data_IF_813852171458
#
_entry.id   IF_813852171458
#
_cell.length_a   1.000
_cell.length_b   1.000
_cell.length_c   1.000
_cell.angle_alpha   90.00
_cell.angle_beta   90.00
_cell.angle_gamma   90.00
#
_symmetry.space_group_name_H-M   'P 1'
#
loop_
_entity.id
_entity.type
_entity.pdbx_description
1 polymer ?
#
# COMPACT_ATOMS: atom_id res chain seq x y z
N UNK A 1 3.77 -1.55 -19.79
CA UNK A 1 3.69 -2.00 -18.37
C UNK A 1 5.15 -2.69 -17.60
N UNK A 2 5.45 -2.95 -16.80
CA UNK A 2 6.20 -3.35 -16.20
C UNK A 2 6.52 -4.82 -15.81
N UNK A 3 7.21 -5.51 -16.00
CA UNK A 3 6.56 -7.69 -15.88
C UNK A 3 6.80 -7.90 -14.41
N UNK A 4 7.10 -6.65 -13.20
CA UNK A 4 6.71 -7.03 -11.91
C UNK A 4 5.54 -6.47 -11.20
N UNK A 5 4.76 -5.51 -12.25
CA UNK A 5 3.04 -5.28 -12.34
C UNK A 5 2.60 -6.35 -12.73
N UNK A 6 2.65 -7.19 -13.85
CA UNK A 6 2.31 -7.74 -14.67
C UNK A 6 2.10 -8.79 -13.61
N UNK A 7 3.48 -9.82 -13.06
CA UNK A 7 3.51 -10.54 -12.43
C UNK A 7 2.74 -10.26 -10.96
N UNK A 8 2.27 -9.12 -10.53
CA UNK A 8 1.48 -9.14 -9.35
C UNK A 8 0.07 -9.27 -9.76
N UNK A 9 -0.33 -8.22 -10.98
CA UNK A 9 -1.68 -8.66 -11.04
C UNK A 9 -2.13 -10.18 -11.39
N UNK A 10 -0.72 -10.88 -12.15
CA UNK A 10 -0.93 -12.36 -12.35
C UNK A 10 -1.74 -13.05 -11.38
N UNK A 11 -1.59 -12.80 -10.03
CA UNK A 11 -1.87 -14.01 -8.39
C UNK A 11 -2.95 -13.48 -8.19
N UNK A 12 -3.86 -12.25 -8.98
CA UNK A 12 -5.22 -12.32 -8.84
C UNK A 12 -6.42 -12.49 -10.02
N UNK A 13 -7.44 -12.95 -9.52
CA UNK A 13 -8.06 -13.82 -10.32
C UNK A 13 -9.09 -12.63 -10.81
N UNK A 14 -8.84 -12.24 -12.44
CA UNK A 14 -9.75 -11.16 -12.70
C UNK A 14 -10.85 -11.52 -14.04
N UNK A 15 -12.09 -11.47 -13.55
CA UNK A 15 -12.99 -11.74 -14.58
C UNK A 15 -13.73 -10.71 -15.16
N UNK A 16 -13.62 -9.17 -14.53
CA UNK A 16 -14.35 -8.41 -15.25
C UNK A 16 -13.72 -7.22 -14.79
N UNK A 17 -13.71 -5.51 -15.65
CA UNK A 17 -13.12 -4.60 -15.28
C UNK A 17 -12.93 -4.09 -14.01
N UNK A 18 -14.20 -4.93 -12.91
CA UNK A 18 -13.70 -4.25 -11.28
C UNK A 18 -13.12 -4.81 -10.80
N UNK A 19 -12.96 -6.23 -10.78
CA UNK A 19 -11.81 -7.24 -10.44
C UNK A 19 -10.23 -6.93 -10.83
N UNK A 20 -10.31 -6.13 -12.06
CA UNK A 20 -8.69 -5.55 -12.72
C UNK A 20 -8.66 -4.14 -12.28
N UNK A 21 -9.60 -3.33 -11.60
CA UNK A 21 -9.61 -1.79 -11.18
C UNK A 21 -8.90 -1.97 -9.58
N UNK A 22 -9.82 -2.84 -8.87
CA UNK A 22 -10.12 -3.37 -7.46
C UNK A 22 -8.18 -4.17 -7.69
N UNK A 23 -7.75 -5.11 -7.93
CA UNK A 23 -6.62 -5.61 -8.18
C UNK A 23 -5.48 -4.32 -8.21
N UNK A 24 -5.57 -3.27 -9.24
CA UNK A 24 -4.47 -2.36 -9.17
C UNK A 24 -4.56 -1.16 -8.10
N UNK A 25 -5.83 -0.65 -7.42
CA UNK A 25 -6.12 -0.19 -6.24
C UNK A 25 -4.56 -1.10 -4.97
N UNK A 26 -5.26 -2.07 -4.87
CA UNK A 26 -4.20 -3.16 -3.97
C UNK A 26 -2.74 -3.10 -4.39
N UNK A 27 -2.51 -3.24 -5.47
CA UNK A 27 -0.86 -2.98 -5.34
C UNK A 27 -0.54 -1.89 -5.61
N UNK A 28 -0.98 -0.66 -5.63
CA UNK A 28 -0.62 0.41 -5.22
C UNK A 28 -0.46 0.91 -3.89
N UNK A 29 -1.84 0.33 -3.09
CA UNK A 29 -1.65 0.72 -1.67
C UNK A 29 -0.43 -0.66 -1.06
N UNK A 30 -0.12 -1.30 -1.70
CA UNK A 30 1.22 -2.20 -1.00
C UNK A 30 1.91 -1.88 -1.73
N UNK A 31 2.63 -1.30 -2.92
CA UNK A 31 3.74 -0.13 -3.50
C UNK A 31 4.09 1.03 -2.11
N UNK A 32 2.44 1.90 -2.05
CA UNK A 32 2.68 2.86 -0.59
C UNK A 32 3.33 2.32 0.43
N UNK A 33 2.61 1.23 0.90
CA UNK A 33 2.95 0.63 2.14
C UNK A 33 4.87 0.49 2.47
N UNK A 34 4.93 -0.12 0.92
CA UNK A 34 6.59 -0.28 0.63
C UNK A 34 7.72 0.52 1.22
N UNK A 35 7.25 1.64 0.14
CA UNK A 35 7.28 3.17 0.43
C UNK A 35 7.72 3.52 1.49
N UNK A 36 6.86 3.66 2.48
CA UNK A 36 6.98 4.47 3.84
C UNK A 36 7.83 3.68 4.74
N UNK A 37 7.59 2.01 4.29
CA UNK A 37 8.36 1.00 4.82
C UNK A 37 10.07 1.36 5.09
N UNK A 38 9.83 1.83 4.30
CA UNK A 38 12.05 1.72 3.70
C UNK A 38 12.18 3.29 4.51
N UNK A 39 11.10 3.96 4.12
CA UNK A 39 11.31 5.84 4.96
C UNK A 39 11.27 5.71 6.79
N UNK A 40 10.98 4.27 7.24
CA UNK A 40 10.83 4.44 8.41
C UNK A 40 9.61 4.85 9.07
N UNK A 41 8.42 4.48 8.21
CA UNK A 41 6.80 5.03 8.86
C UNK A 41 6.85 4.91 9.83
N UNK A 42 7.09 3.38 9.79
CA UNK A 42 6.69 2.48 10.68
C UNK A 42 6.54 2.45 12.13
N UNK A 43 8.12 3.11 12.34
CA UNK A 43 8.72 3.21 13.44
C UNK A 43 8.13 4.67 14.45
N UNK A 44 7.66 5.28 13.72
CA UNK A 44 6.21 6.49 14.27
C UNK A 44 4.83 6.01 14.01
N UNK A 45 4.33 4.97 13.51
CA UNK A 45 3.11 4.72 13.53
C UNK A 45 2.63 3.27 13.05
N UNK A 46 1.04 2.90 13.24
CA UNK A 46 1.06 1.58 12.84
C UNK A 46 0.17 1.72 11.68
N UNK A 47 0.04 0.49 11.08
CA UNK A 47 -0.88 0.37 9.76
C UNK A 47 -2.27 -0.64 10.62
N UNK A 48 -3.72 -0.25 10.11
CA UNK A 48 -5.05 -0.99 11.07
C UNK A 48 -5.71 -0.73 9.61
N UNK A 49 -6.79 -1.80 10.22
CA UNK A 49 -8.06 -1.16 9.66
C UNK A 49 -8.18 -1.89 8.77
N UNK A 50 -9.31 -2.32 7.36
CA UNK A 50 -10.00 -3.12 6.55
C UNK A 50 -8.99 -3.45 5.87
N UNK A 51 -8.20 -2.43 5.25
CA UNK A 51 -6.56 -2.78 4.12
C UNK A 51 -5.89 -3.56 4.81
N UNK A 52 -5.31 -3.51 6.42
CA UNK A 52 -4.69 -4.49 7.14
C UNK A 52 -5.06 -5.71 7.00
N UNK A 53 -6.04 -5.68 7.31
CA UNK A 53 -6.85 -7.24 7.38
C UNK A 53 -6.87 -7.92 6.20
N UNK A 54 -6.96 -7.10 4.96
CA UNK A 54 -7.00 -7.80 3.98
C UNK A 54 -5.48 -8.08 3.51
N UNK A 55 -4.53 -7.62 3.25
CA UNK A 55 -2.81 -7.59 3.27
C UNK A 55 -2.48 -8.25 4.16
N UNK A 56 -2.23 -8.59 5.48
CA UNK A 56 -1.78 -9.45 6.25
C UNK A 56 -2.33 -10.88 6.55
N UNK A 57 -3.70 -10.83 6.70
CA UNK A 57 -4.61 -11.63 7.36
C UNK A 57 -5.43 -12.13 5.94
N UNK A 58 -5.34 -11.49 4.61
CA UNK A 58 -6.23 -12.27 3.93
C UNK A 58 -8.02 -12.29 3.88
N UNK A 59 -8.29 -10.89 4.58
CA UNK A 59 -9.64 -10.92 3.93
C UNK A 59 -10.34 -10.86 2.95
N UNK A 60 -11.55 -11.44 3.14
CA UNK A 60 -11.83 -11.88 1.24
C UNK A 60 -12.85 -11.04 1.07
N UNK A 61 -12.08 -9.46 0.73
CA UNK A 61 -12.70 -8.65 0.44
C UNK A 61 -11.54 -7.28 0.13
N UNK A 62 -11.98 -6.54 -1.01
CA UNK A 62 -10.85 -5.34 -1.03
C UNK A 62 -11.52 -4.31 0.04
N UNK A 63 -10.20 -3.56 0.15
CA UNK A 63 -10.24 -2.19 0.95
C UNK A 63 -9.70 -1.00 0.79
N UNK A 64 -10.36 0.00 0.59
CA UNK A 64 -9.81 1.45 -0.71
C UNK A 64 -8.92 2.03 0.33
N UNK A 65 -8.90 2.18 1.68
CA UNK A 65 -8.26 3.07 2.34
C UNK A 65 -6.94 2.18 3.19
N UNK A 66 -6.16 3.37 3.45
CA UNK A 66 -4.91 2.90 3.79
C UNK A 66 -5.24 3.82 5.84
N UNK A 67 -5.18 2.75 6.73
CA UNK A 67 -5.38 3.68 7.90
C UNK A 67 -4.18 3.78 9.12
N UNK A 68 -3.43 4.65 9.13
CA UNK A 68 -2.91 4.56 10.16
C UNK A 68 -3.01 5.69 11.61
N UNK A 69 -2.08 4.93 12.79
CA UNK A 69 -2.21 5.43 13.62
C UNK A 69 -0.78 5.98 14.50
N UNK A 70 -0.57 7.15 14.69
CA UNK A 70 0.39 7.24 15.44
C UNK A 70 0.93 6.50 16.68
N UNK A 71 2.31 5.89 16.69
CA UNK A 71 2.46 5.73 17.86
C UNK A 71 2.45 5.81 19.29
N UNK A 72 2.76 7.17 18.92
CA UNK A 72 3.10 8.28 20.27
C UNK A 72 2.56 9.67 19.33
N UNK A 73 1.68 10.39 20.67
CA UNK A 73 0.86 11.73 20.09
C UNK A 73 2.49 12.57 19.41
N UNK A 74 2.47 13.16 18.41
CA UNK A 74 3.42 14.12 17.78
C UNK A 74 2.99 15.12 17.01
N UNK A 75 3.18 16.60 17.68
CA UNK A 75 2.12 17.64 17.03
C UNK A 75 3.43 17.95 15.58
N UNK A 76 4.33 17.57 15.75
CA UNK A 76 5.50 17.88 14.36
C UNK A 76 5.62 17.03 13.66
N UNK A 77 4.93 15.78 13.41
CA UNK A 77 4.32 14.67 12.34
C UNK A 77 4.22 15.12 11.28
N UNK A 78 4.60 14.95 10.06
CA UNK A 78 4.73 15.33 8.73
C UNK A 78 4.90 14.29 7.94
N UNK A 79 3.86 14.09 7.12
CA UNK A 79 3.83 12.75 6.19
C UNK A 79 4.90 12.83 4.97
N UNK A 80 4.49 14.45 4.57
CA UNK A 80 5.28 14.70 3.43
C UNK A 80 7.07 14.28 3.50
N UNK A 81 7.54 14.26 4.66
CA UNK A 81 8.72 13.55 4.51
C UNK A 81 9.09 11.67 3.91
N UNK A 82 7.96 11.41 3.98
CA UNK A 82 7.93 10.17 3.23
C UNK A 82 7.63 9.78 1.99
N UNK A 83 7.14 11.06 1.02
CA UNK A 83 7.03 11.13 -0.22
C UNK A 83 7.97 10.81 -1.28
N UNK A 84 8.76 11.27 -1.02
CA UNK A 84 10.28 11.16 -0.85
C UNK A 84 10.49 9.36 -1.53
N UNK A 85 9.56 8.35 -0.71
CA UNK A 85 10.11 7.27 -0.59
C UNK A 85 9.11 6.19 -1.17
N UNK A 86 8.23 6.93 -1.02
CA UNK A 86 7.27 6.22 -2.00
C UNK A 86 7.10 6.38 -3.21
N UNK A 87 7.74 8.05 -3.82
CA UNK A 87 8.00 7.93 -4.97
C UNK A 87 8.92 7.17 -6.00
N UNK A 88 10.00 6.79 -4.80
CA UNK A 88 11.24 5.69 -5.53
C UNK A 88 10.57 4.45 -5.66
N UNK A 89 9.81 3.77 -4.65
CA UNK A 89 8.77 2.68 -4.78
C UNK A 89 7.81 2.49 -6.05
N UNK A 90 7.53 4.01 -6.44
CA UNK A 90 6.82 3.62 -7.75
C UNK A 90 7.06 3.83 -8.89
N UNK A 91 8.75 4.38 -8.75
CA UNK A 91 9.52 4.45 -9.97
C UNK A 91 10.29 3.18 -10.41
N UNK A 92 10.29 2.34 -9.52
CA UNK A 92 10.67 1.18 -9.26
C UNK A 92 10.12 0.03 -10.10
N UNK A 93 8.62 -0.12 -10.18
CA UNK A 93 7.81 -0.70 -10.70
C UNK A 93 6.65 0.08 -11.83
N UNK A 94 7.71 1.37 -12.58
CA UNK A 94 7.42 1.22 -13.59
C UNK A 94 6.10 2.87 -13.71
#
# INVERSE_FOLDING_TARGET
MNSVLENMLSKYEIKNTLDETNAMKEIIQEIVLCGLSRGGFFNEAAFYGGTALRIFYGLNRFSEDLDFALLEPNLEFDLSKYFFYIEKEVQAYG
#
